data_IF_814681208222
#
_entry.id   IF_814681208222
#
_cell.length_a   1.000
_cell.length_b   1.000
_cell.length_c   1.000
_cell.angle_alpha   90.00
_cell.angle_beta   90.00
_cell.angle_gamma   90.00
#
_symmetry.space_group_name_H-M   'P 1'
#
loop_
_entity.id
_entity.type
_entity.pdbx_description
1 polymer ?
#
# COMPACT_ATOMS: atom_id res chain seq x y z
N UNK A 1 -16.40 -13.71 -0.18
CA UNK A 1 -17.31 -11.98 -0.46
C UNK A 1 -16.25 -11.50 -1.47
N UNK A 2 -16.47 -10.29 -2.00
CA UNK A 2 -16.48 -9.51 -3.17
C UNK A 2 -15.31 -8.25 -1.83
N UNK A 3 -14.54 -7.59 -1.55
CA UNK A 3 -13.82 -6.85 -1.37
C UNK A 3 -14.70 -5.63 -2.18
N UNK A 4 -14.98 -4.98 -1.68
CA UNK A 4 -15.01 -3.28 -2.60
C UNK A 4 -14.12 -2.42 -2.35
N UNK A 5 -13.82 -1.92 -3.39
CA UNK A 5 -12.61 -0.75 -3.50
C UNK A 5 -13.40 0.64 -4.06
N UNK A 6 -12.78 1.44 -3.32
CA UNK A 6 -12.94 2.65 -3.64
C UNK A 6 -12.17 3.66 -3.62
N UNK A 7 -12.12 4.20 -4.82
CA UNK A 7 -10.60 5.36 -5.32
C UNK A 7 -11.15 6.37 -4.57
N UNK A 8 -10.36 7.09 -3.17
CA UNK A 8 -10.59 8.33 -2.90
C UNK A 8 -9.83 9.66 -3.83
N UNK A 9 -8.58 9.04 -4.66
CA UNK A 9 -7.57 10.33 -5.03
C UNK A 9 -6.51 9.34 -6.01
N UNK A 10 -6.09 9.86 -6.99
CA UNK A 10 -5.24 9.27 -8.11
C UNK A 10 -4.65 10.42 -8.76
N UNK A 11 -3.40 11.06 -7.80
CA UNK A 11 -2.29 11.77 -8.68
C UNK A 11 -0.68 11.52 -8.80
N UNK A 12 -0.33 12.32 -9.66
CA UNK A 12 1.24 11.95 -9.69
C UNK A 12 1.98 11.54 -9.14
N UNK A 13 1.63 12.32 -7.65
CA UNK A 13 2.68 12.20 -6.04
C UNK A 13 1.57 11.34 -5.21
N UNK A 14 0.37 10.98 -5.35
CA UNK A 14 -0.19 10.17 -4.16
C UNK A 14 -1.19 9.26 -5.00
N UNK A 15 -1.40 7.96 -4.46
CA UNK A 15 -2.98 7.51 -4.60
C UNK A 15 -3.44 6.57 -3.54
N UNK A 16 -4.85 7.45 -3.27
CA UNK A 16 -5.58 7.04 -1.97
C UNK A 16 -6.68 6.20 -2.17
N UNK A 17 -6.78 4.73 -1.70
CA UNK A 17 -7.77 4.28 -1.94
C UNK A 17 -8.79 3.83 -0.65
N UNK A 18 -9.66 3.44 -0.57
CA UNK A 18 -10.75 2.62 0.63
C UNK A 18 -10.89 1.53 0.16
N UNK A 19 -10.62 0.22 0.95
CA UNK A 19 -11.15 -0.95 0.84
C UNK A 19 -12.38 -1.12 2.59
N UNK A 20 -13.54 -1.80 1.83
CA UNK A 20 -14.56 -2.43 2.26
C UNK A 20 -13.85 -3.48 3.18
N UNK A 21 -13.54 -3.94 3.64
CA UNK A 21 -13.49 -5.24 4.15
C UNK A 21 -14.08 -5.92 6.06
N UNK A 22 -15.09 -7.02 6.25
CA UNK A 22 -15.15 -7.22 7.25
C UNK A 22 -16.12 -6.22 8.23
N UNK A 23 -17.06 -5.27 7.45
CA UNK A 23 -17.91 -4.75 7.16
C UNK A 23 -17.25 -3.14 8.14
N UNK A 24 -15.76 -2.71 7.98
CA UNK A 24 -15.00 -1.71 8.33
C UNK A 24 -14.29 -1.10 6.94
N UNK A 25 -14.21 0.22 6.71
CA UNK A 25 -13.79 0.81 6.28
C UNK A 25 -12.10 0.52 6.45
N UNK A 26 -11.34 0.47 6.01
CA UNK A 26 -10.10 0.50 6.06
C UNK A 26 -9.39 1.91 4.66
N UNK A 27 -9.01 3.02 5.23
CA UNK A 27 -8.40 3.83 4.30
C UNK A 27 -6.72 3.82 4.55
N UNK A 28 -6.22 3.80 2.94
CA UNK A 28 -4.52 3.86 3.24
C UNK A 28 -3.98 4.62 1.59
N UNK A 29 -2.89 5.10 2.06
CA UNK A 29 -2.20 5.77 1.10
C UNK A 29 -1.10 5.43 0.17
N UNK A 30 -0.21 5.70 -0.68
CA UNK A 30 0.54 5.61 -1.40
C UNK A 30 1.00 6.24 -1.68
N UNK A 31 1.76 7.43 -1.73
CA UNK A 31 2.74 8.42 -1.94
C UNK A 31 4.02 8.30 -2.88
N UNK A 32 4.63 8.74 -4.16
CA UNK A 32 5.76 8.72 -4.69
C UNK A 32 6.75 10.14 -4.10
N UNK A 33 7.84 9.69 -2.96
CA UNK A 33 8.74 10.87 -2.84
C UNK A 33 9.96 11.07 -3.47
N UNK A 34 10.06 12.19 -3.79
CA UNK A 34 11.42 12.35 -4.35
C UNK A 34 12.69 11.74 -3.69
N UNK A 35 13.47 10.76 -4.74
CA UNK A 35 14.98 10.40 -3.72
C UNK A 35 15.82 10.61 -4.68
N UNK A 36 16.84 11.18 -4.28
CA UNK A 36 18.04 11.58 -4.89
C UNK A 36 18.54 10.48 -5.10
N UNK A 37 18.86 9.90 -6.41
CA UNK A 37 19.89 9.03 -7.05
C UNK A 37 20.88 9.00 -6.88
N UNK A 38 21.55 7.42 -5.66
CA UNK A 38 22.82 7.56 -5.81
C UNK A 38 23.87 7.58 -7.01
N UNK A 39 24.84 8.23 -6.98
CA UNK A 39 25.47 8.81 -7.76
C UNK A 39 25.37 9.79 -9.14
N UNK A 40 24.76 10.87 -9.19
CA UNK A 40 23.99 11.50 -10.11
C UNK A 40 23.96 12.72 -9.87
N UNK A 41 24.65 13.72 -10.90
CA UNK A 41 24.32 15.43 -10.84
C UNK A 41 23.12 15.84 -10.92
N UNK A 42 22.66 17.05 -10.36
CA UNK A 42 21.71 17.68 -10.01
C UNK A 42 20.55 17.00 -9.93
N UNK A 43 19.87 16.45 -11.92
CA UNK A 43 18.93 16.57 -12.69
C UNK A 43 17.80 15.26 -12.32
N UNK A 44 18.63 14.19 -11.79
CA UNK A 44 18.26 12.44 -11.28
C UNK A 44 17.40 12.33 -10.05
N UNK A 45 16.41 13.16 -10.03
CA UNK A 45 15.36 12.79 -8.70
C UNK A 45 14.33 11.42 -9.08
N UNK A 46 15.02 10.35 -8.93
CA UNK A 46 14.23 9.24 -8.88
C UNK A 46 13.05 9.19 -7.70
N UNK A 47 12.19 9.17 -8.38
CA UNK A 47 10.77 9.25 -7.56
C UNK A 47 10.67 7.66 -6.87
N UNK A 48 10.84 7.46 -5.62
CA UNK A 48 10.56 6.22 -4.70
C UNK A 48 9.19 5.75 -4.44
N UNK A 49 8.43 4.93 -3.97
CA UNK A 49 7.06 4.73 -4.06
C UNK A 49 6.95 4.43 -2.65
N UNK A 50 6.41 5.40 -1.48
CA UNK A 50 6.74 4.79 0.00
C UNK A 50 4.76 4.56 0.29
N UNK A 51 4.39 3.71 0.29
CA UNK A 51 3.34 3.28 0.39
C UNK A 51 2.86 3.06 1.65
N UNK A 52 1.83 3.41 2.75
CA UNK A 52 1.38 3.27 4.05
C UNK A 52 1.58 1.70 3.76
N UNK A 53 1.95 1.32 4.57
CA UNK A 53 1.59 -0.45 4.21
C UNK A 53 0.65 -0.59 5.08
N UNK A 54 -0.51 -1.33 3.97
CA UNK A 54 -1.76 -1.76 3.91
C UNK A 54 -2.13 -2.74 4.86
N UNK A 55 -0.66 -3.64 5.19
CA UNK A 55 -1.15 -4.75 5.89
C UNK A 55 -0.58 -4.31 7.21
N UNK A 56 0.05 -3.54 7.75
CA UNK A 56 0.13 -2.83 8.88
C UNK A 56 -1.14 -1.87 9.10
N UNK A 57 -1.64 -1.39 8.35
CA UNK A 57 -3.23 -0.75 8.67
C UNK A 57 -4.74 -1.79 9.04
N UNK A 58 -4.23 -3.02 8.46
CA UNK A 58 -5.01 -3.87 8.90
C UNK A 58 -4.83 -4.90 9.36
N UNK A 59 -3.29 -4.91 9.63
CA UNK A 59 -3.07 -5.90 11.30
C UNK A 59 -3.35 -4.70 12.55
N UNK A 60 -3.31 -3.18 12.66
CA UNK A 60 -3.63 -2.40 13.59
C UNK A 60 -5.23 -2.18 14.10
N UNK A 61 -5.77 -2.59 13.28
CA UNK A 61 -7.27 -2.92 12.87
C UNK A 61 -7.59 -4.19 13.59
N UNK A 62 -7.10 -5.26 12.78
CA UNK A 62 -8.02 -6.11 12.60
C UNK A 62 -6.93 -7.15 13.85
N UNK A 63 -6.09 -7.04 14.54
CA UNK A 63 -5.32 -8.25 15.04
C UNK A 63 -4.76 -7.00 16.35
N UNK A 64 -4.47 -8.26 17.33
CA UNK A 64 -3.58 -7.16 18.22
C UNK A 64 -2.03 -7.59 18.58
N UNK A 65 -1.51 -6.83 17.51
CA UNK A 65 0.19 -7.27 16.91
C UNK A 65 0.71 -5.99 18.58
N UNK A 66 1.57 -6.44 18.94
CA UNK A 66 2.91 -5.70 19.76
C UNK A 66 3.83 -5.52 19.23
N UNK A 67 4.91 -4.71 19.16
CA UNK A 67 6.29 -4.69 18.95
C UNK A 67 7.12 -5.66 19.01
N UNK A 68 6.71 -6.66 19.81
CA UNK A 68 7.53 -8.08 20.01
C UNK A 68 6.99 -9.24 18.98
N UNK A 69 5.77 -8.73 18.27
CA UNK A 69 5.42 -9.73 17.48
C UNK A 69 6.57 -9.93 15.98
N UNK A 70 6.34 -11.03 15.76
CA UNK A 70 7.70 -11.70 14.54
C UNK A 70 6.58 -11.19 13.30
N UNK A 71 7.33 -10.74 12.29
CA UNK A 71 6.52 -10.63 10.73
C UNK A 71 5.64 -11.63 10.07
N UNK A 72 5.81 -12.94 10.41
CA UNK A 72 5.34 -14.32 10.10
C UNK A 72 3.87 -14.67 10.96
N UNK A 73 4.13 -13.81 12.49
CA UNK A 73 3.07 -14.16 13.52
C UNK A 73 2.17 -12.96 13.27
N UNK A 74 2.44 -11.74 12.61
CA UNK A 74 1.58 -10.93 12.52
C UNK A 74 0.89 -11.45 10.89
N UNK A 75 1.44 -11.76 10.06
CA UNK A 75 0.84 -12.33 9.04
C UNK A 75 -0.25 -13.38 8.91
N UNK A 76 0.16 -14.55 10.09
CA UNK A 76 -0.64 -15.78 10.36
C UNK A 76 -1.98 -15.00 11.48
N UNK A 77 -1.65 -14.03 12.17
CA UNK A 77 -2.63 -13.74 12.57
C UNK A 77 -4.32 -12.96 11.66
N UNK A 78 -3.25 -11.74 10.82
CA UNK A 78 -3.62 -11.41 9.81
C UNK A 78 -5.08 -12.66 8.90
N UNK A 79 -3.84 -13.68 8.63
CA UNK A 79 -4.59 -14.38 8.03
C UNK A 79 -6.28 -15.02 8.56
N UNK A 80 -5.44 -15.29 9.58
CA UNK A 80 -6.72 -15.62 10.58
C UNK A 80 -7.82 -14.85 10.63
N UNK A 81 -7.20 -13.52 11.12
CA UNK A 81 -8.27 -12.13 11.15
C UNK A 81 -9.36 -11.89 10.07
N UNK A 82 -9.12 -11.41 8.81
CA UNK A 82 -9.53 -12.14 7.67
C UNK A 82 -10.04 -13.21 6.69
N UNK A 83 -9.42 -14.17 6.56
CA UNK A 83 -9.36 -15.15 6.21
C UNK A 83 -8.54 -15.12 4.35
N UNK A 84 -8.08 -16.55 4.05
CA UNK A 84 -7.43 -16.92 3.05
C UNK A 84 -7.88 -16.21 1.62
N UNK A 85 -9.56 -15.72 1.20
CA UNK A 85 -9.75 -14.62 0.22
C UNK A 85 -9.89 -13.23 0.58
N UNK A 86 -9.86 -13.15 1.51
CA UNK A 86 -9.60 -11.06 1.85
C UNK A 86 -8.45 -11.18 1.91
N UNK A 87 -7.88 -12.17 2.55
CA UNK A 87 -6.08 -11.50 2.77
C UNK A 87 -5.44 -11.57 1.64
N UNK A 88 -5.93 -12.58 0.48
CA UNK A 88 -5.25 -12.26 -0.84
C UNK A 88 -6.12 -11.31 -1.69
N UNK A 89 -7.18 -11.00 -1.77
CA UNK A 89 -7.14 -9.61 -2.67
C UNK A 89 -7.16 -8.16 -1.95
N UNK A 90 -7.04 -8.10 -0.26
CA UNK A 90 -5.75 -7.16 -0.06
C UNK A 90 -4.72 -7.06 -0.28
N UNK A 91 -3.93 -8.33 -0.49
CA UNK A 91 -2.78 -7.99 -1.03
C UNK A 91 -2.31 -7.71 -2.77
N UNK A 92 -3.65 -8.26 -3.49
CA UNK A 92 -3.50 -8.23 -4.62
C UNK A 92 -3.81 -6.29 -5.02
N UNK A 93 -4.20 -5.70 -4.06
CA UNK A 93 -4.74 -4.37 -3.91
C UNK A 93 -3.67 -3.43 -3.43
N UNK A 94 -2.92 -3.69 -2.76
CA UNK A 94 -1.28 -3.23 -2.17
C UNK A 94 -0.81 -3.48 -3.26
N UNK A 95 -0.60 -3.75 -3.67
CA UNK A 95 0.31 -4.62 -5.13
C UNK A 95 -0.19 -3.65 -6.39
N UNK A 96 -1.54 -3.59 -6.59
CA UNK A 96 -2.21 -3.11 -7.66
C UNK A 96 -1.93 -1.32 -7.51
N UNK A 97 -2.19 -1.03 -6.23
CA UNK A 97 -2.18 0.78 -5.92
C UNK A 97 -0.71 0.61 -5.80
N UNK A 98 0.47 0.50 -5.31
CA UNK A 98 1.82 0.65 -5.69
C UNK A 98 2.32 0.79 -7.05
N UNK A 99 1.74 -0.04 -8.29
CA UNK A 99 1.85 0.16 -9.43
C UNK A 99 1.60 0.95 -10.13
N UNK A 100 0.09 1.94 -9.43
CA UNK A 100 -0.42 2.38 -10.08
C UNK A 100 0.71 4.04 -9.87
N UNK A 101 0.62 3.94 -8.69
CA UNK A 101 1.77 5.09 -8.24
C UNK A 101 3.11 5.05 -8.93
N UNK A 102 3.63 3.71 -9.04
CA UNK A 102 4.88 3.47 -9.84
C UNK A 102 4.35 4.31 -11.18
N UNK A 103 3.06 3.77 -11.93
CA UNK A 103 3.28 4.30 -13.72
C UNK A 103 3.20 5.37 -13.74
N UNK A 104 2.26 6.13 -13.14
CA UNK A 104 1.97 7.56 -13.00
C UNK A 104 3.18 8.49 -12.45
N UNK A 105 4.04 7.83 -11.79
CA UNK A 105 5.35 8.66 -11.35
C UNK A 105 6.20 8.31 -12.10
N UNK A 106 6.27 7.66 -13.43
CA UNK A 106 7.00 6.84 -14.07
C UNK A 106 7.18 7.53 -15.43
N UNK A 107 5.39 8.47 -15.52
CA UNK A 107 5.77 8.97 -16.63
C UNK A 107 5.92 10.39 -17.18
N UNK A 108 6.84 10.72 -15.98
CA UNK A 108 7.77 11.98 -16.94
C UNK A 108 9.26 12.08 -16.94
N UNK A 109 9.82 10.93 -17.01
CA UNK A 109 11.72 11.33 -17.00
C UNK A 109 12.46 11.13 -18.79
N UNK A 110 11.37 10.92 -19.54
CA UNK A 110 11.42 11.18 -21.32
C UNK A 110 10.48 11.68 -22.44
N UNK A 111 10.03 13.15 -21.67
CA UNK A 111 9.30 14.51 -22.70
C UNK A 111 10.58 15.10 -22.98
#
# INVERSE_FOLDING_TARGET
>A
MSLTITIKKISNDESSISIFVKNVWVDWSAKAIPVKAAGGTKSAYQRDVRADNLLRTLLDKFCNVTDETTLSEAKDELLKALGDADFNECLQVDKWTKSLVFDMTYQKVYE
#
